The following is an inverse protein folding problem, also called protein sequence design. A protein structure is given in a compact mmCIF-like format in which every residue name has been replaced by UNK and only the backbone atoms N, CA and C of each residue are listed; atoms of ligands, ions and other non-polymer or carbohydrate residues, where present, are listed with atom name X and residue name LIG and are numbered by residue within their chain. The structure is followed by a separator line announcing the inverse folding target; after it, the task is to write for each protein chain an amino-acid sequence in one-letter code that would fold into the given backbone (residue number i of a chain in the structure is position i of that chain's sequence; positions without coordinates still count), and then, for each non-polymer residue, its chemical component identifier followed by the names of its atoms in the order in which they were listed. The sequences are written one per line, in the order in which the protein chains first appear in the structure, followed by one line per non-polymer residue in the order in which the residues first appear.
data_IF_366863137055
#
_entry.id   IF_366863137055
#
_cell.length_a   1.000
_cell.length_b   1.000
_cell.length_c   1.000
_cell.angle_alpha   90.00
_cell.angle_beta   90.00
_cell.angle_gamma   90.00
#
_symmetry.space_group_name_H-M   'P 1'
#
loop_
_entity.id
_entity.type
_entity.pdbx_description
1 polymer ?
#
# COMPACT_ATOMS: atom_id res chain seq x y z
N UNK A 1 -24.18 -27.86 14.40
CA UNK A 1 -23.19 -28.27 13.23
C UNK A 1 -22.75 -27.13 13.06
N UNK A 2 -21.33 -26.65 13.04
CA UNK A 2 -20.61 -25.06 13.45
C UNK A 2 -20.02 -25.69 11.59
N UNK A 3 -21.06 -24.83 10.80
CA UNK A 3 -20.59 -24.53 9.78
C UNK A 3 -18.98 -23.59 9.82
N UNK A 4 -17.65 -24.87 9.43
CA UNK A 4 -16.53 -24.13 9.04
C UNK A 4 -16.74 -22.74 8.13
N UNK A 5 -16.06 -21.60 8.22
CA UNK A 5 -16.37 -20.42 7.29
C UNK A 5 -14.94 -20.66 6.67
N UNK A 6 -14.92 -20.15 5.36
CA UNK A 6 -13.61 -20.32 4.70
C UNK A 6 -12.93 -18.94 4.73
N UNK A 7 -11.60 -18.58 4.20
CA UNK A 7 -11.32 -17.54 4.39
C UNK A 7 -11.66 -16.05 4.25
N UNK A 8 -11.98 -16.27 2.84
CA UNK A 8 -13.09 -15.29 2.29
C UNK A 8 -14.13 -14.78 3.42
N UNK A 9 -15.19 -15.41 3.39
CA UNK A 9 -16.03 -15.23 4.27
C UNK A 9 -15.85 -14.60 6.03
N UNK A 10 -14.43 -15.17 6.38
CA UNK A 10 -13.88 -14.45 7.74
C UNK A 10 -13.24 -13.44 7.19
N UNK A 11 -12.92 -12.86 6.49
CA UNK A 11 -11.90 -11.72 5.83
C UNK A 11 -13.57 -10.84 5.51
N UNK A 12 -14.55 -11.06 4.87
CA UNK A 12 -15.99 -10.28 5.05
C UNK A 12 -16.21 -9.77 6.20
N UNK A 13 -16.47 -10.72 7.01
CA UNK A 13 -16.86 -10.87 8.35
C UNK A 13 -16.30 -9.68 9.00
N UNK A 14 -15.17 -9.49 9.29
CA UNK A 14 -14.08 -8.43 9.57
C UNK A 14 -14.16 -7.57 9.35
N UNK A 15 -14.12 -7.21 7.72
CA UNK A 15 -14.40 -5.74 7.25
C UNK A 15 -15.26 -5.57 7.32
N UNK A 16 -16.79 -6.38 7.30
CA UNK A 16 -18.29 -5.54 8.00
C UNK A 16 -17.64 -4.97 9.32
N UNK A 17 -17.33 -5.80 10.49
CA UNK A 17 -16.97 -5.06 11.63
C UNK A 17 -16.36 -4.03 11.95
N UNK A 18 -15.14 -3.26 10.63
CA UNK A 18 -13.75 -2.84 10.75
C UNK A 18 -14.96 -1.51 9.97
N UNK A 19 -15.31 -1.60 9.01
CA UNK A 19 -16.22 -0.58 8.03
C UNK A 19 -17.37 0.10 8.76
N UNK A 20 -18.22 -0.60 9.87
CA UNK A 20 -19.67 -0.36 10.32
C UNK A 20 -18.72 0.53 11.69
N UNK A 21 -17.78 -0.34 11.95
CA UNK A 21 -17.20 0.30 13.76
C UNK A 21 -16.00 2.09 13.82
N UNK A 22 -15.56 2.48 12.30
CA UNK A 22 -14.71 3.12 12.11
C UNK A 22 -15.20 3.78 11.09
N UNK A 23 -14.95 5.20 11.07
CA UNK A 23 -15.45 6.24 10.52
C UNK A 23 -13.98 6.49 8.70
N UNK A 24 -13.18 5.68 9.48
CA UNK A 24 -11.84 6.50 8.74
C UNK A 24 -11.16 5.09 8.72
N UNK A 25 -10.65 4.55 7.83
CA UNK A 25 -10.43 3.09 7.42
C UNK A 25 -9.38 3.70 6.49
N UNK A 26 -7.69 2.77 6.30
CA UNK A 26 -7.05 2.98 5.70
C UNK A 26 -6.14 1.74 5.39
N UNK A 27 -5.60 1.48 4.11
CA UNK A 27 -4.59 0.50 4.21
C UNK A 27 -3.23 0.76 3.65
N UNK A 28 -2.18 0.38 4.54
CA UNK A 28 -0.80 0.41 4.55
C UNK A 28 -0.24 -0.51 3.32
N UNK A 29 -0.54 0.10 1.73
CA UNK A 29 0.12 -0.24 0.44
C UNK A 29 1.28 -0.46 0.29
N UNK A 30 1.77 -1.59 0.48
CA UNK A 30 3.41 -1.83 -0.20
C UNK A 30 3.73 -2.03 -1.67
N UNK A 31 2.67 -2.25 -2.30
CA UNK A 31 3.00 -2.69 -3.91
C UNK A 31 3.03 -4.44 -4.17
N UNK A 32 3.27 -4.94 -3.52
CA UNK A 32 3.68 -6.37 -2.97
C UNK A 32 2.41 -7.17 -2.95
N UNK A 33 2.32 -8.46 -3.04
CA UNK A 33 1.13 -9.16 -3.70
C UNK A 33 -0.06 -9.62 -2.05
N UNK A 34 0.68 -9.56 -0.87
CA UNK A 34 -0.29 -9.76 0.08
C UNK A 34 -0.99 -8.24 0.71
N UNK A 35 -0.49 -7.00 0.22
CA UNK A 35 -1.29 -5.68 0.84
C UNK A 35 -1.93 -5.43 -0.86
N UNK A 36 -1.43 -5.69 -1.78
CA UNK A 36 -2.59 -5.72 -2.87
C UNK A 36 -3.45 -6.81 -2.78
N UNK A 37 -3.89 -7.63 -2.30
CA UNK A 37 -4.97 -8.97 -2.07
C UNK A 37 -5.69 -7.79 -1.06
N UNK A 38 -5.03 -7.74 -0.03
CA UNK A 38 -5.97 -6.74 1.10
C UNK A 38 -6.82 -5.65 0.42
N UNK A 39 -5.81 -4.86 0.02
CA UNK A 39 -6.61 -3.40 -0.47
C UNK A 39 -7.42 -3.92 -1.88
N UNK A 40 -7.60 -4.84 -2.50
CA UNK A 40 -8.15 -5.64 -3.33
C UNK A 40 -9.81 -6.12 -2.75
N UNK A 41 -9.80 -6.94 -1.87
CA UNK A 41 -10.62 -7.10 -1.08
C UNK A 41 -11.41 -5.99 0.03
N UNK A 42 -10.74 -4.89 0.59
CA UNK A 42 -11.09 -3.79 1.01
C UNK A 42 -12.45 -3.01 -0.29
N UNK A 43 -11.43 -2.73 -1.44
CA UNK A 43 -12.25 -2.04 -2.38
C UNK A 43 -13.61 -2.78 -2.91
N UNK A 44 -13.59 -4.31 -2.88
CA UNK A 44 -14.56 -5.33 -3.35
C UNK A 44 -15.60 -4.87 -2.48
N UNK A 45 -15.19 -5.05 -0.91
CA UNK A 45 -16.03 -4.36 -0.02
C UNK A 45 -17.22 -3.72 0.03
N UNK A 46 -16.64 -2.24 -0.11
CA UNK A 46 -16.77 -1.17 0.14
C UNK A 46 -17.83 -1.18 -1.67
N UNK A 47 -17.50 -1.71 -2.49
CA UNK A 47 -18.26 -1.54 -4.08
C UNK A 47 -19.42 -2.36 -3.97
N UNK A 48 -19.21 -3.51 -2.96
CA UNK A 48 -20.58 -4.37 -2.89
C UNK A 48 -21.37 -3.90 -2.13
N UNK A 49 -21.25 -3.76 -0.84
CA UNK A 49 -21.84 -3.61 0.94
C UNK A 49 -21.56 -2.04 1.51
N UNK A 50 -20.77 -0.99 0.93
CA UNK A 50 -20.69 0.29 1.77
C UNK A 50 -20.35 1.48 0.38
N UNK A 51 -21.31 1.39 -0.40
CA UNK A 51 -20.64 2.27 -1.72
C UNK A 51 -21.31 3.33 -1.18
N UNK A 52 -20.11 4.68 -1.88
CA UNK A 52 -20.14 5.93 -1.28
C UNK A 52 -19.11 6.67 -0.34
N UNK A 53 -18.70 4.94 0.26
CA UNK A 53 -17.12 5.01 1.32
C UNK A 53 -16.11 5.20 0.54
N UNK A 54 -15.41 5.70 1.26
CA UNK A 54 -13.54 6.20 0.91
C UNK A 54 -12.76 5.46 1.69
N UNK A 55 -11.72 4.85 1.01
CA UNK A 55 -10.75 4.40 1.79
C UNK A 55 -9.51 4.75 1.31
N UNK A 56 -8.73 4.99 2.63
CA UNK A 56 -7.05 5.71 2.68
C UNK A 56 -6.11 4.50 1.91
N UNK A 57 -5.64 5.05 1.41
CA UNK A 57 -4.31 4.34 1.05
C UNK A 57 -2.83 4.85 1.05
N UNK A 58 -2.34 4.35 2.20
CA UNK A 58 -0.66 4.56 2.43
C UNK A 58 0.11 4.06 1.66
N UNK A 59 1.59 4.29 0.93
CA UNK A 59 2.04 4.32 0.59
C UNK A 59 3.36 4.68 0.54
N UNK A 60 4.69 4.69 0.87
CA UNK A 60 5.97 4.55 1.26
C UNK A 60 6.52 4.21 0.10
N UNK A 61 7.58 5.29 -0.50
CA UNK A 61 7.73 5.36 -1.68
C UNK A 61 9.67 5.48 -1.48
N UNK A 62 10.07 4.45 -1.30
CA UNK A 62 11.38 4.47 -1.35
C UNK A 62 12.40 5.11 -2.13
N UNK A 63 11.71 5.64 -3.40
CA UNK A 63 12.79 6.47 -3.83
C UNK A 63 13.27 5.26 -5.38
N UNK A 64 14.16 4.45 -5.29
CA UNK A 64 14.50 3.19 -5.52
C UNK A 64 13.83 1.71 -4.85
N UNK A 65 12.62 1.38 -6.00
CA UNK A 65 12.19 0.60 -5.87
C UNK A 65 12.01 -0.32 -7.74
N UNK A 66 11.51 -1.82 -7.59
CA UNK A 66 11.27 -2.17 -8.84
C UNK A 66 10.40 -1.52 -9.94
N UNK A 67 10.43 -1.43 -10.67
CA UNK A 67 9.15 -0.49 -12.02
C UNK A 67 8.12 -1.02 -12.05
N UNK A 68 8.54 -2.99 -11.91
CA UNK A 68 6.93 -2.98 -11.81
C UNK A 68 6.23 -3.11 -10.80
N UNK A 69 6.90 -2.88 -9.46
CA UNK A 69 5.90 -2.06 -8.15
C UNK A 69 5.51 -1.14 -8.35
N UNK A 70 6.24 0.02 -8.87
CA UNK A 70 5.70 1.31 -9.30
C UNK A 70 4.69 1.32 -10.31
N UNK A 71 4.49 0.57 -11.76
CA UNK A 71 3.95 0.47 -12.61
C UNK A 71 2.60 -0.35 -12.13
N UNK A 72 2.55 -1.17 -10.80
CA UNK A 72 1.50 -1.86 -10.60
C UNK A 72 0.74 -1.00 -9.21
N UNK A 73 1.37 -0.23 -8.30
CA UNK A 73 0.86 0.99 -7.66
C UNK A 73 0.08 2.06 -8.16
N UNK A 74 0.75 2.47 -9.31
CA UNK A 74 -0.04 3.23 -10.34
C UNK A 74 -1.43 2.56 -10.91
N UNK A 75 -1.64 1.58 -11.62
CA UNK A 75 -2.81 0.82 -12.29
C UNK A 75 -3.99 0.94 -10.70
N UNK A 76 -3.25 0.29 -9.92
CA UNK A 76 -4.09 0.30 -8.74
C UNK A 76 -4.85 1.21 -8.39
N UNK A 77 -4.39 2.09 -8.51
CA UNK A 77 -4.64 3.99 -8.21
C UNK A 77 -5.33 4.48 -9.18
N UNK A 78 -5.20 3.90 -10.22
CA UNK A 78 -6.09 4.77 -11.88
C UNK A 78 -7.57 3.59 -11.74
N UNK A 79 -7.04 2.49 -11.32
CA UNK A 79 -8.23 1.78 -11.08
C UNK A 79 -9.30 1.80 -10.44
N UNK A 80 -8.97 2.58 -9.18
CA UNK A 80 -9.70 2.99 -8.29
C UNK A 80 -9.80 3.96 -7.75
N UNK A 81 -9.41 5.19 -8.25
CA UNK A 81 -9.40 6.27 -8.02
C UNK A 81 -10.70 7.11 -7.63
N UNK A 82 -11.76 6.57 -7.61
CA UNK A 82 -13.31 6.76 -7.53
C UNK A 82 -13.31 6.22 -5.70
N UNK A 83 -12.97 5.42 -5.18
CA UNK A 83 -12.86 5.15 -3.82
C UNK A 83 -11.48 5.38 -3.10
N UNK A 84 -10.18 5.29 -3.47
CA UNK A 84 -9.83 5.46 -3.10
C UNK A 84 -8.80 6.69 -2.72
N UNK A 85 -8.62 7.90 -1.55
CA UNK A 85 -7.82 8.67 -0.80
C UNK A 85 -5.92 8.35 -0.82
N UNK A 86 -5.44 8.47 -1.31
CA UNK A 86 -4.26 8.03 -1.85
C UNK A 86 -3.55 8.86 -0.90
N UNK A 87 -2.17 8.82 0.08
CA UNK A 87 -1.47 9.16 0.83
C UNK A 87 0.27 8.39 0.11
N UNK A 88 0.30 9.31 -1.02
CA UNK A 88 2.12 8.68 -1.02
C UNK A 88 2.78 9.59 -0.50
N UNK A 89 3.86 8.43 0.29
CA UNK A 89 5.19 9.12 0.56
C UNK A 89 6.37 9.47 0.43
N UNK A 90 7.06 10.28 0.11
CA UNK A 90 8.14 10.23 -0.09
C UNK A 90 8.80 11.38 1.09
N UNK A 91 9.41 10.64 1.55
CA UNK A 91 9.97 11.28 2.44
C UNK A 91 11.49 10.88 3.22
N UNK A 92 12.59 11.41 3.41
CA UNK A 92 13.89 10.80 3.65
C UNK A 92 13.85 10.11 5.05
N UNK A 93 13.60 9.11 5.19
CA UNK A 93 13.79 8.61 6.65
C UNK A 93 14.91 7.56 6.35
N UNK A 94 15.80 7.09 7.43
CA UNK A 94 16.77 5.71 7.55
C UNK A 94 16.19 4.08 7.09
N UNK A 95 17.04 4.18 6.37
CA UNK A 95 16.52 2.70 5.80
C UNK A 95 18.22 1.58 5.84
N UNK A 96 17.74 0.77 6.32
CA UNK A 96 18.83 0.01 6.28
C UNK A 96 19.55 -1.01 4.64
N UNK A 97 20.35 -0.40 4.66
CA UNK A 97 21.53 -1.36 3.00
C UNK A 97 22.23 -2.31 3.30
N UNK A 98 21.92 -3.49 2.69
CA UNK A 98 22.88 -4.56 2.35
C UNK A 98 23.74 -4.22 1.08
N UNK A 99 24.12 -3.28 0.70
CA UNK A 99 24.89 -3.34 -0.70
C UNK A 99 25.88 -2.88 0.00
N UNK A 100 26.23 -2.08 1.19
CA UNK A 100 27.32 -1.52 1.29
C UNK A 100 28.18 -1.72 2.44
N UNK A 101 29.79 -2.25 2.36
CA UNK A 101 30.10 -2.61 3.46
C UNK A 101 30.51 -1.61 4.32
N UNK A 102 30.72 -0.67 3.86
CA UNK A 102 31.14 0.71 4.74
C UNK A 102 29.84 2.08 5.25
N UNK A 103 29.13 1.63 4.74
CA UNK A 103 27.52 2.64 5.12
C UNK A 103 26.46 1.20 5.57
N UNK A 104 25.96 1.45 6.18
CA UNK A 104 24.97 0.91 7.15
C UNK A 104 23.64 1.20 6.71
N UNK A 105 23.11 2.67 6.49
CA UNK A 105 22.05 3.31 6.06
C UNK A 105 21.83 3.80 5.23
N UNK A 106 20.50 4.21 4.51
CA UNK A 106 20.73 5.31 3.93
C UNK A 106 19.37 6.09 3.78
N UNK A 107 19.16 7.07 3.00
CA UNK A 107 17.90 7.69 3.09
C UNK A 107 17.36 8.16 1.30
N UNK A 108 16.04 7.40 1.10
CA UNK A 108 15.76 7.92 0.18
C UNK A 108 14.85 9.71 0.15
N UNK A 109 14.87 10.18 -1.04
CA UNK A 109 14.75 11.60 -1.45
C UNK A 109 15.32 12.37 -0.71
N UNK A 110 16.37 12.10 -0.56
CA UNK A 110 18.05 12.82 0.16
C UNK A 110 18.62 13.66 -0.93
N UNK A 111 18.79 15.06 -0.53
CA UNK A 111 19.46 15.83 -1.32
C UNK A 111 20.63 15.16 -1.41
N UNK A 112 21.41 14.67 -0.73
CA UNK A 112 22.54 14.36 -0.35
C UNK A 112 23.07 13.21 -1.42
N UNK A 113 21.79 12.53 -1.52
CA UNK A 113 22.18 10.82 -2.27
C UNK A 113 21.40 10.97 -3.47
N UNK A 114 20.65 12.41 -3.93
CA UNK A 114 19.89 13.17 -5.00
C UNK A 114 20.76 11.80 -6.39
N UNK A 115 22.00 11.89 -6.76
CA UNK A 115 22.57 12.03 -8.19
C UNK A 115 22.82 10.25 -7.99
N UNK A 116 23.13 9.81 -6.72
CA UNK A 116 23.11 8.41 -7.02
C UNK A 116 21.72 7.40 -7.28
N UNK A 117 20.40 8.47 -5.94
CA UNK A 117 19.39 7.83 -6.40
C UNK A 117 18.64 7.99 -7.61
N UNK A 118 19.07 8.45 -8.65
CA UNK A 118 18.28 9.16 -9.85
C UNK A 118 19.32 8.05 -10.81
N UNK A 119 20.49 7.95 -10.23
CA UNK A 119 20.96 7.80 -11.58
C UNK A 119 20.92 5.71 -11.69
N UNK A 120 20.25 5.51 -10.04
CA UNK A 120 20.05 3.71 -9.85
C UNK A 120 18.70 3.51 -10.33
N UNK A 121 17.76 4.77 -9.96
CA UNK A 121 16.55 4.34 -10.19
C UNK A 121 15.92 3.94 -11.15
N UNK A 122 15.01 2.75 -11.42
CA UNK A 122 14.58 1.94 -12.69
C UNK A 122 13.32 3.20 -13.22
#
# INVERSE_FOLDING_TARGET
MMRRMDVYEATEKRLKIIFDYFDYVYVSFSGGKDSGVLLNLCVDYIRRYAPGRKLGVFHMDYEVQYSQTTEYVEKVYAANSDILDIYHCCVPFKVQTCTSMFQQYWRPWSEEYRDCLLYTSP
#
